data_IF_540792320050
#
_entry.id   IF_540792320050
#
_cell.length_a   1.000
_cell.length_b   1.000
_cell.length_c   1.000
_cell.angle_alpha   90.00
_cell.angle_beta   90.00
_cell.angle_gamma   90.00
#
_symmetry.space_group_name_H-M   'P 1'
#
loop_
_entity.id
_entity.type
_entity.pdbx_description
1 polymer ?
#
# COMPACT_ATOMS: atom_id res chain seq x y z
N UNK A 1 16.73 -8.61 -12.41
CA UNK A 1 16.39 -7.60 -11.35
C UNK A 1 14.97 -7.83 -10.72
N UNK A 2 15.07 -8.18 -9.59
CA UNK A 2 13.73 -8.05 -8.81
C UNK A 2 13.47 -6.66 -8.32
N UNK A 3 12.25 -6.44 -9.53
CA UNK A 3 12.12 -4.66 -9.02
C UNK A 3 11.28 -4.67 -7.47
N UNK A 4 12.09 -4.40 -6.57
CA UNK A 4 11.10 -3.64 -5.34
C UNK A 4 10.18 -2.93 -5.48
N UNK A 5 8.85 -2.45 -4.47
CA UNK A 5 8.51 -1.57 -4.90
C UNK A 5 8.84 -0.03 -4.16
N UNK A 6 8.43 0.88 -4.74
CA UNK A 6 9.15 2.26 -3.77
C UNK A 6 9.00 2.12 -1.87
N UNK A 7 9.55 2.37 -1.51
CA UNK A 7 9.68 2.46 0.20
C UNK A 7 9.11 3.38 0.37
N UNK A 8 8.40 3.36 1.62
CA UNK A 8 7.74 4.58 2.34
C UNK A 8 8.50 5.45 2.84
N UNK A 9 8.37 6.79 3.45
CA UNK A 9 7.11 7.06 3.47
C UNK A 9 6.66 7.33 2.13
N UNK A 10 5.06 7.34 1.88
CA UNK A 10 4.29 7.92 0.86
C UNK A 10 3.71 8.91 1.75
N UNK A 11 2.62 10.14 0.82
CA UNK A 11 1.97 10.96 1.52
C UNK A 11 1.02 11.65 0.04
N UNK A 12 -0.65 11.63 0.56
CA UNK A 12 -1.04 12.90 -0.16
C UNK A 12 -1.25 13.64 -0.25
N UNK A 13 -0.71 14.51 -1.22
CA UNK A 13 -0.68 15.96 -1.28
C UNK A 13 -1.76 16.52 -1.04
N UNK A 14 -2.04 16.84 0.36
CA UNK A 14 -3.34 17.49 0.55
C UNK A 14 -3.60 19.00 -0.34
N UNK A 15 -2.35 20.05 0.00
CA UNK A 15 -2.62 21.49 -0.39
C UNK A 15 -2.55 21.53 -2.09
N UNK A 16 -3.05 20.28 -2.48
CA UNK A 16 -2.72 20.62 -4.09
C UNK A 16 -4.51 21.20 -4.61
N UNK A 17 -4.83 21.97 -5.62
CA UNK A 17 -6.18 22.39 -6.43
C UNK A 17 -6.93 20.98 -6.03
N UNK A 18 -8.60 21.20 -5.97
CA UNK A 18 -9.38 20.35 -5.55
C UNK A 18 -10.02 19.48 -6.54
N UNK A 19 -9.13 19.40 -7.57
CA UNK A 19 -9.08 18.06 -8.96
C UNK A 19 -7.92 17.28 -9.02
N UNK A 20 -6.58 17.93 -8.49
CA UNK A 20 -5.42 16.91 -8.14
C UNK A 20 -4.83 15.90 -7.30
N UNK A 21 -5.09 14.68 -7.35
CA UNK A 21 -5.01 14.07 -6.01
C UNK A 21 -3.73 13.08 -6.75
N UNK A 22 -2.46 13.50 -6.12
CA UNK A 22 -0.81 13.01 -6.08
C UNK A 22 -0.52 12.44 -4.67
N UNK A 23 -0.09 11.23 -4.64
CA UNK A 23 0.52 10.57 -3.80
C UNK A 23 2.20 10.60 -4.44
N UNK A 24 3.00 11.10 -3.10
CA UNK A 24 4.28 11.31 -3.08
C UNK A 24 5.18 10.31 -2.26
N UNK A 25 6.17 9.85 -3.17
CA UNK A 25 7.47 9.32 -1.93
C UNK A 25 8.31 10.07 -1.36
N UNK A 26 9.23 9.79 -0.62
CA UNK A 26 10.48 10.26 -0.17
C UNK A 26 10.84 11.38 -0.86
N UNK A 27 11.54 12.50 -0.75
CA UNK A 27 11.96 13.30 -1.63
C UNK A 27 11.49 14.22 -2.87
N UNK A 28 9.90 13.81 -2.82
CA UNK A 28 9.32 14.60 -3.86
C UNK A 28 8.68 13.31 -5.08
N UNK A 29 9.28 12.25 -4.71
CA UNK A 29 8.98 11.11 -5.92
C UNK A 29 7.88 11.00 -6.25
N UNK A 30 7.25 11.23 -7.17
CA UNK A 30 6.06 10.70 -7.81
C UNK A 30 5.60 9.19 -7.50
N UNK A 31 4.70 8.93 -6.87
CA UNK A 31 4.38 7.63 -6.85
C UNK A 31 2.92 7.62 -7.85
N UNK A 32 1.86 7.88 -8.04
CA UNK A 32 1.04 8.20 -8.71
C UNK A 32 -0.20 9.46 -8.72
N UNK A 33 -0.65 9.38 -9.76
CA UNK A 33 -2.20 10.48 -9.69
C UNK A 33 -3.15 9.67 -10.06
N UNK A 34 -4.28 10.25 -9.26
CA UNK A 34 -5.69 9.64 -9.15
C UNK A 34 -6.37 10.19 -10.17
N UNK A 35 -7.54 9.79 -10.38
CA UNK A 35 -8.88 10.57 -11.24
C UNK A 35 -8.81 11.82 -10.75
N UNK A 36 -8.88 13.01 -11.62
CA UNK A 36 -9.36 14.33 -11.33
C UNK A 36 -10.43 14.53 -11.55
N UNK A 37 -11.04 14.69 -10.12
CA UNK A 37 -12.30 15.04 -9.59
C UNK A 37 -12.57 15.52 -8.28
N UNK A 38 -13.16 16.07 -8.22
CA UNK A 38 -13.50 16.39 -6.57
C UNK A 38 -14.64 15.46 -5.68
N UNK A 39 -14.19 14.63 -5.84
CA UNK A 39 -15.08 13.27 -5.45
C UNK A 39 -14.58 12.90 -3.80
N UNK A 40 -15.09 12.53 -3.11
CA UNK A 40 -14.78 12.20 -1.36
C UNK A 40 -14.13 10.66 -1.65
N UNK A 41 -14.78 9.88 -2.66
CA UNK A 41 -13.86 9.14 -2.83
C UNK A 41 -12.86 8.85 -3.16
N UNK A 42 -11.94 9.95 -4.14
CA UNK A 42 -10.90 9.86 -4.10
C UNK A 42 -9.67 10.19 -3.64
N UNK A 43 -9.70 10.90 -2.36
CA UNK A 43 -9.42 11.70 -1.65
C UNK A 43 -9.42 10.14 -0.66
N UNK A 44 -10.38 9.36 -0.33
CA UNK A 44 -10.26 8.19 0.62
C UNK A 44 -9.12 7.21 -0.35
N UNK A 45 -9.48 6.83 -1.37
CA UNK A 45 -8.52 5.90 -2.26
C UNK A 45 -6.98 6.63 -2.05
N UNK A 46 -6.52 8.32 -2.19
CA UNK A 46 -5.77 9.00 -2.31
C UNK A 46 -4.87 8.71 -0.93
N UNK A 47 -5.35 8.54 0.36
CA UNK A 47 -5.03 8.23 1.68
C UNK A 47 -4.81 6.92 1.73
N UNK A 48 -5.50 6.06 1.10
CA UNK A 48 -5.43 4.16 1.40
C UNK A 48 -3.98 4.01 1.09
N UNK A 49 -3.61 4.86 -0.05
CA UNK A 49 -2.86 4.05 -1.26
C UNK A 49 -1.81 4.73 -0.37
N UNK A 50 -1.75 6.41 0.02
CA UNK A 50 -0.28 6.35 0.28
C UNK A 50 0.04 5.76 1.88
N UNK A 51 -1.21 5.20 2.62
CA UNK A 51 -0.59 4.81 3.52
C UNK A 51 0.08 3.11 3.55
N UNK A 52 0.01 2.68 2.67
CA UNK A 52 0.39 1.37 1.62
C UNK A 52 1.72 0.54 2.31
N UNK A 53 2.94 1.23 1.99
CA UNK A 53 4.11 1.27 3.06
C UNK A 53 3.76 0.74 4.12
N UNK A 54 3.26 1.34 5.24
CA UNK A 54 3.20 1.44 6.63
C UNK A 54 2.22 -0.21 6.77
N UNK A 55 0.63 -0.19 6.41
CA UNK A 55 -0.08 -1.06 6.00
C UNK A 55 0.41 -2.69 5.53
N UNK A 56 1.25 -2.55 4.60
CA UNK A 56 2.24 -3.78 4.27
C UNK A 56 3.17 -4.22 5.14
N UNK A 57 3.72 -3.08 6.19
CA UNK A 57 4.62 -3.61 7.25
C UNK A 57 3.80 -3.88 8.32
N UNK A 58 2.67 -3.20 8.65
CA UNK A 58 1.77 -3.83 9.93
C UNK A 58 1.00 -5.41 9.26
N UNK A 59 0.82 -5.49 8.52
CA UNK A 59 0.42 -6.84 7.88
C UNK A 59 1.38 -7.83 7.69
N UNK A 60 2.82 -7.85 7.02
CA UNK A 60 3.63 -8.77 8.05
C UNK A 60 4.02 -8.61 9.22
N UNK A 61 4.39 -7.63 9.75
CA UNK A 61 4.19 -8.09 11.67
C UNK A 61 3.51 -8.58 12.17
N UNK A 62 1.84 -8.53 11.62
CA UNK A 62 0.54 -9.24 12.33
C UNK A 62 0.60 -10.22 12.13
N UNK A 63 1.19 -10.93 10.87
CA UNK A 63 1.08 -12.26 10.67
C UNK A 63 2.13 -13.32 10.72
N UNK A 64 3.85 -12.73 11.15
CA UNK A 64 4.85 -13.33 11.33
C UNK A 64 4.66 -14.14 12.58
N UNK A 65 4.02 -14.06 13.76
CA UNK A 65 3.78 -15.10 14.89
C UNK A 65 3.36 -16.55 13.89
N UNK A 66 2.42 -16.54 13.49
CA UNK A 66 1.57 -17.61 12.62
C UNK A 66 2.39 -18.19 11.71
N UNK A 67 4.07 -17.74 11.16
CA UNK A 67 5.07 -18.80 10.73
C UNK A 67 5.26 -20.02 11.29
N UNK A 68 5.23 -21.02 10.00
CA UNK A 68 5.50 -22.15 10.83
C UNK A 68 4.43 -22.75 11.06
N UNK A 69 3.21 -22.54 11.61
CA UNK A 69 2.15 -23.29 12.36
C UNK A 69 0.91 -23.64 11.21
N UNK A 70 1.33 -25.37 11.18
CA UNK A 70 0.58 -26.23 10.44
C UNK A 70 -0.81 -25.99 10.29
N UNK A 71 -1.39 -25.67 11.95
CA UNK A 71 -2.48 -25.82 12.24
C UNK A 71 -3.53 -24.50 11.66
N UNK A 72 -2.74 -23.35 11.65
CA UNK A 72 -3.31 -22.04 11.15
C UNK A 72 -4.18 -22.15 9.51
N UNK A 73 -5.17 -22.93 9.46
CA UNK A 73 -6.03 -22.94 8.82
C UNK A 73 -6.90 -21.41 8.47
N UNK A 74 -6.79 -20.53 9.40
CA UNK A 74 -7.64 -19.70 9.46
C UNK A 74 -7.17 -18.78 8.17
N UNK A 75 -9.04 -19.15 7.49
CA UNK A 75 -8.82 -17.77 6.22
C UNK A 75 -8.42 -16.79 6.32
N UNK A 76 -8.50 -16.12 7.41
CA UNK A 76 -8.25 -14.35 7.52
C UNK A 76 -6.33 -14.32 7.11
N UNK A 77 -5.82 -15.27 7.72
CA UNK A 77 -3.95 -15.41 7.41
C UNK A 77 -3.44 -15.87 6.15
N UNK A 78 -4.50 -16.53 5.74
CA UNK A 78 -4.30 -17.13 4.20
C UNK A 78 -4.87 -15.75 3.39
N UNK A 79 -5.77 -14.80 3.92
CA UNK A 79 -5.41 -13.80 2.56
C UNK A 79 -4.56 -12.95 3.16
N UNK A 80 -4.54 -12.52 4.15
CA UNK A 80 -3.18 -11.38 4.72
C UNK A 80 -1.77 -12.17 3.98
N UNK A 81 -1.42 -13.33 3.89
CA UNK A 81 -0.20 -13.77 3.34
C UNK A 81 -0.55 -13.79 1.15
N UNK A 82 -1.20 -13.53 1.14
CA UNK A 82 -2.15 -13.70 -0.51
C UNK A 82 -1.87 -11.90 -0.74
N UNK A 83 -2.50 -10.97 -0.07
CA UNK A 83 -2.12 -9.80 -0.41
C UNK A 83 -0.56 -9.50 -0.17
N UNK A 84 0.21 -9.75 0.57
CA UNK A 84 1.22 -9.30 1.18
C UNK A 84 2.02 -9.94 -0.08
N UNK A 85 1.90 -11.25 -0.65
CA UNK A 85 2.54 -12.11 -2.07
C UNK A 85 2.35 -10.81 -2.70
N UNK A 86 0.73 -10.79 -3.10
CA UNK A 86 0.42 -10.21 -4.24
C UNK A 86 1.25 -8.47 -4.25
N UNK A 87 1.17 -8.02 -3.30
CA UNK A 87 2.45 -6.38 -2.65
C UNK A 87 3.79 -6.56 -2.73
N UNK A 88 4.49 -7.77 -2.75
CA UNK A 88 5.50 -7.99 -2.83
C UNK A 88 6.39 -9.01 -3.87
N UNK A 89 5.75 -9.45 -4.72
CA UNK A 89 6.33 -10.27 -5.65
C UNK A 89 7.16 -9.45 -6.67
N UNK A 90 8.01 -9.48 -7.08
CA UNK A 90 8.56 -8.88 -8.26
C UNK A 90 7.94 -9.09 -9.48
N UNK A 91 7.67 -7.97 -10.61
CA UNK A 91 7.56 -8.20 -12.32
C UNK A 91 8.33 -9.40 -12.39
N UNK A 92 7.42 -10.41 -12.82
CA UNK A 92 7.89 -11.38 -13.30
C UNK A 92 8.82 -11.00 -15.10
#
# INVERSE_FOLDING_TARGET
MSSKHTPGPWAYQEDSDAYTHIVRGPNNRFICQLAQTTSSEIEANARLIAAAPELLEAAMAFIAPFDGIEAVQDSDIAKARAAIAKATRGAQ
#
